data_IF_904240466332
#
_entry.id   IF_904240466332
#
_cell.length_a   1.000
_cell.length_b   1.000
_cell.length_c   1.000
_cell.angle_alpha   90.00
_cell.angle_beta   90.00
_cell.angle_gamma   90.00
#
_symmetry.space_group_name_H-M   'P 1'
#
loop_
_entity.id
_entity.type
_entity.pdbx_description
1 polymer ?
#
# COMPACT_ATOMS: atom_id res chain seq x y z
N UNK A 1 -10.31 -28.98 74.53
CA UNK A 1 -8.92 -28.83 74.19
C UNK A 1 -8.68 -29.60 73.00
N UNK A 2 -8.58 -29.34 71.49
CA UNK A 2 -8.30 -30.04 71.06
C UNK A 2 -8.16 -29.43 69.72
N UNK A 3 -6.73 -28.97 69.51
CA UNK A 3 -6.47 -27.91 68.44
C UNK A 3 -6.78 -28.75 67.14
N UNK A 4 -7.03 -27.97 65.79
CA UNK A 4 -7.28 -27.66 63.89
C UNK A 4 -6.05 -28.23 64.00
N UNK A 5 -6.57 -29.53 62.49
CA UNK A 5 -4.92 -29.45 61.92
C UNK A 5 -4.98 -28.09 61.05
N UNK A 6 -3.41 -27.99 61.37
CA UNK A 6 -2.56 -26.60 60.44
C UNK A 6 -2.62 -27.16 58.99
N UNK A 7 -3.58 -25.88 58.37
CA UNK A 7 -3.51 -25.92 56.78
C UNK A 7 -2.52 -25.95 55.95
N UNK A 8 -2.43 -26.68 54.89
CA UNK A 8 -1.43 -26.48 53.75
C UNK A 8 -0.68 -25.42 53.54
N UNK A 9 0.58 -25.47 54.14
CA UNK A 9 1.52 -24.08 54.02
C UNK A 9 1.83 -24.23 52.39
N UNK A 10 0.78 -23.86 51.42
CA UNK A 10 1.13 -23.45 50.02
C UNK A 10 2.30 -22.59 49.78
N UNK A 11 3.48 -22.51 50.59
CA UNK A 11 4.59 -21.08 50.61
C UNK A 11 5.52 -21.78 49.79
N UNK A 12 6.00 -22.92 50.04
CA UNK A 12 7.24 -23.34 49.86
C UNK A 12 7.44 -23.26 48.66
N UNK A 13 8.87 -23.05 47.97
CA UNK A 13 8.95 -22.64 46.62
C UNK A 13 9.68 -23.97 46.01
N UNK A 14 9.54 -25.09 46.57
CA UNK A 14 10.50 -26.24 46.05
C UNK A 14 9.65 -27.24 45.59
N UNK A 15 7.86 -27.23 45.19
CA UNK A 15 7.37 -27.92 44.39
C UNK A 15 7.63 -27.79 42.78
N UNK A 16 7.23 -28.40 42.35
CA UNK A 16 7.63 -28.87 40.78
C UNK A 16 6.55 -28.11 40.10
N UNK A 17 5.39 -27.99 40.82
CA UNK A 17 3.93 -27.67 39.96
C UNK A 17 3.88 -25.45 40.10
N UNK A 18 4.69 -25.27 40.99
CA UNK A 18 5.25 -23.89 40.98
C UNK A 18 6.39 -23.46 40.42
N UNK A 19 7.08 -24.21 39.78
CA UNK A 19 8.09 -24.23 38.54
C UNK A 19 7.16 -24.15 37.25
N UNK A 20 6.05 -24.65 36.98
CA UNK A 20 5.53 -24.89 35.51
C UNK A 20 4.60 -23.73 35.67
N UNK A 21 3.94 -23.51 36.49
CA UNK A 21 2.78 -22.25 36.82
C UNK A 21 3.60 -20.89 36.54
N UNK A 22 5.25 -21.02 36.58
CA UNK A 22 6.04 -19.41 36.79
C UNK A 22 6.26 -19.39 35.17
N UNK A 23 6.67 -20.70 34.84
CA UNK A 23 7.19 -21.07 33.43
C UNK A 23 5.64 -20.59 32.51
N UNK A 24 4.24 -20.78 32.68
CA UNK A 24 3.33 -20.80 32.06
C UNK A 24 2.86 -18.96 32.19
N UNK A 25 3.06 -18.62 33.66
CA UNK A 25 2.87 -17.21 33.59
C UNK A 25 3.59 -16.07 33.14
N UNK A 26 5.37 -16.47 32.49
CA UNK A 26 5.96 -15.88 31.79
C UNK A 26 5.78 -16.24 30.11
N UNK A 27 5.21 -17.08 29.65
CA UNK A 27 4.99 -17.14 28.43
C UNK A 27 3.76 -16.32 28.28
N UNK A 28 2.80 -16.88 28.93
CA UNK A 28 1.86 -15.99 28.76
C UNK A 28 1.92 -14.49 28.28
N UNK A 29 2.90 -14.01 29.46
CA UNK A 29 2.96 -12.55 29.43
C UNK A 29 4.19 -12.21 28.05
N UNK A 30 4.81 -13.11 27.35
CA UNK A 30 5.72 -12.84 26.59
C UNK A 30 4.98 -12.88 25.27
N UNK A 31 3.99 -13.68 24.73
CA UNK A 31 2.83 -13.48 23.96
C UNK A 31 1.93 -12.47 23.91
N UNK A 32 1.33 -11.75 25.13
CA UNK A 32 0.54 -10.94 25.43
C UNK A 32 1.44 -9.40 25.06
N UNK A 33 2.94 -9.64 25.39
CA UNK A 33 3.26 -8.76 25.14
C UNK A 33 4.01 -8.90 23.20
N UNK A 34 4.32 -9.60 23.07
CA UNK A 34 4.51 -9.91 21.62
C UNK A 34 3.32 -9.48 20.54
N UNK A 35 2.03 -9.50 20.60
CA UNK A 35 0.57 -9.72 19.88
C UNK A 35 0.38 -7.45 20.10
N UNK A 36 1.07 -7.54 21.22
CA UNK A 36 0.93 -5.82 21.06
C UNK A 36 2.21 -5.42 20.41
N UNK A 37 2.98 -5.59 19.95
CA UNK A 37 4.25 -5.07 18.87
C UNK A 37 3.42 -4.59 18.01
N UNK A 38 2.39 -4.84 16.60
CA UNK A 38 1.86 -4.85 15.73
C UNK A 38 1.39 -3.12 16.15
N UNK A 39 0.37 -3.12 17.56
CA UNK A 39 -0.58 -2.33 17.45
C UNK A 39 0.29 -0.82 18.20
N UNK A 40 1.49 -1.44 18.93
CA UNK A 40 2.03 0.00 19.02
C UNK A 40 2.94 0.61 18.02
N UNK A 41 3.83 -0.27 17.39
CA UNK A 41 4.10 -0.02 15.94
C UNK A 41 3.34 1.00 14.81
N UNK A 42 2.18 0.26 14.74
CA UNK A 42 1.42 1.15 14.34
C UNK A 42 0.55 2.46 14.59
N UNK A 43 0.93 2.62 16.04
CA UNK A 43 0.31 3.46 16.30
C UNK A 43 1.11 4.87 16.07
N UNK A 44 2.55 4.54 16.19
CA UNK A 44 3.36 5.09 16.50
C UNK A 44 3.79 6.15 14.81
N UNK A 45 3.46 4.78 13.41
CA UNK A 45 3.58 5.30 12.59
C UNK A 45 2.58 6.15 11.92
N UNK A 46 1.38 5.86 12.88
CA UNK A 46 0.03 6.60 12.34
C UNK A 46 0.29 8.16 12.66
N UNK A 47 0.65 8.01 14.11
CA UNK A 47 0.96 9.58 14.64
C UNK A 47 1.88 10.41 13.86
N UNK A 48 3.28 9.59 13.75
CA UNK A 48 4.34 10.26 12.79
C UNK A 48 4.21 10.96 11.36
N UNK A 49 2.77 9.91 10.64
CA UNK A 49 2.78 10.31 9.17
C UNK A 49 1.40 10.95 8.75
N UNK A 50 0.78 10.93 10.23
CA UNK A 50 -0.70 11.47 9.95
C UNK A 50 -1.40 10.76 8.76
N UNK A 51 -1.34 9.46 9.50
CA UNK A 51 -2.25 8.43 8.54
C UNK A 51 -3.35 7.49 9.58
N UNK A 52 -4.05 7.01 8.65
CA UNK A 52 -4.97 6.64 9.58
C UNK A 52 -4.60 4.89 9.72
N UNK A 53 -4.70 4.91 11.11
CA UNK A 53 -4.48 3.26 11.99
C UNK A 53 -4.40 2.83 10.98
N UNK A 54 -5.88 1.97 10.82
CA UNK A 54 -5.90 1.08 9.45
C UNK A 54 -5.68 1.01 8.29
N UNK A 55 -4.87 1.92 7.96
CA UNK A 55 -3.96 2.13 6.83
C UNK A 55 -2.60 1.90 6.85
N UNK A 56 -1.88 1.74 8.18
CA UNK A 56 -0.46 2.24 7.91
C UNK A 56 0.62 1.08 7.48
N UNK A 57 -0.20 -0.20 7.63
CA UNK A 57 0.39 -1.52 6.77
C UNK A 57 0.39 -1.17 5.27
N UNK A 58 -0.75 -0.66 4.91
CA UNK A 58 -1.52 -0.55 3.50
C UNK A 58 0.35 0.08 3.02
N UNK A 59 -0.13 1.45 3.46
CA UNK A 59 0.83 2.43 3.22
C UNK A 59 2.16 2.65 3.34
N UNK A 60 2.78 1.25 4.46
CA UNK A 60 4.08 1.28 4.48
C UNK A 60 4.58 0.36 3.62
N UNK A 61 3.80 -0.83 2.22
CA UNK A 61 3.51 -1.93 2.10
C UNK A 61 3.57 -0.85 0.80
N UNK A 62 2.96 0.30 0.17
CA UNK A 62 3.12 1.36 -1.32
C UNK A 62 4.69 2.21 -0.80
N UNK A 63 4.97 2.43 0.13
CA UNK A 63 6.41 3.16 0.53
C UNK A 63 7.04 2.36 0.20
N UNK A 64 6.98 1.54 0.40
CA UNK A 64 8.36 0.05 -0.13
C UNK A 64 8.20 -0.12 -1.53
N UNK A 65 7.62 -0.42 -2.52
CA UNK A 65 7.00 -0.40 -3.90
C UNK A 65 7.60 0.91 -4.34
N UNK A 66 6.83 1.85 -3.95
CA UNK A 66 7.70 2.90 -4.28
C UNK A 66 9.21 3.24 -4.66
N UNK A 67 9.65 3.18 -3.11
CA UNK A 67 11.28 2.72 -2.35
C UNK A 67 12.06 1.95 -4.06
N UNK A 68 11.42 0.74 -3.76
CA UNK A 68 12.06 -0.35 -5.07
C UNK A 68 11.60 0.01 -6.43
N UNK A 69 10.90 1.31 -6.85
CA UNK A 69 10.51 1.70 -8.41
C UNK A 69 11.04 3.24 -8.01
N UNK A 70 11.43 3.82 -7.39
CA UNK A 70 12.32 4.86 -7.31
C UNK A 70 12.52 5.54 -8.57
N UNK A 71 13.95 4.23 -9.25
CA UNK A 71 13.98 4.46 -10.58
C UNK A 71 13.71 4.60 -12.01
N UNK A 72 12.22 4.13 -12.44
CA UNK A 72 11.69 3.98 -12.76
C UNK A 72 10.97 4.91 -13.40
N UNK A 73 11.48 4.94 -15.68
CA UNK A 73 10.11 6.02 -16.09
C UNK A 73 8.96 5.36 -16.32
N UNK A 74 8.11 5.91 -15.81
CA UNK A 74 6.50 5.06 -15.98
C UNK A 74 5.80 6.36 -17.14
N UNK A 75 5.54 5.58 -18.29
CA UNK A 75 4.08 5.91 -19.62
C UNK A 75 3.15 5.35 -19.17
N UNK A 76 2.48 6.39 -18.31
CA UNK A 76 0.87 6.09 -18.70
C UNK A 76 0.08 6.13 -19.28
N UNK A 77 -0.92 5.57 -19.36
CA UNK A 77 -1.88 5.44 -19.92
C UNK A 77 -3.14 6.26 -19.61
N UNK A 78 -4.02 6.76 -19.64
CA UNK A 78 -5.08 7.41 -19.18
C UNK A 78 -6.35 6.69 -19.37
N UNK A 79 -7.35 6.23 -18.65
CA UNK A 79 -8.45 6.10 -18.64
C UNK A 79 -9.75 6.73 -17.94
N UNK A 80 -10.38 7.28 -18.12
CA UNK A 80 -11.54 7.90 -17.91
C UNK A 80 -12.84 7.13 -17.09
N UNK A 81 -13.02 7.48 -15.91
CA UNK A 81 -14.14 6.84 -15.48
C UNK A 81 -15.74 7.20 -15.92
N UNK A 82 -16.42 6.35 -15.47
CA UNK A 82 -18.16 6.90 -15.57
C UNK A 82 -18.40 8.56 -14.51
N UNK A 83 -17.48 8.48 -13.32
CA UNK A 83 -17.20 9.50 -11.98
C UNK A 83 -16.63 11.03 -12.78
N UNK A 84 -15.89 10.91 -13.99
CA UNK A 84 -14.67 12.14 -14.27
C UNK A 84 -13.79 11.92 -13.45
N UNK A 85 -13.11 11.08 -13.01
CA UNK A 85 -11.94 11.03 -12.33
C UNK A 85 -11.22 9.91 -13.21
N UNK A 86 -10.01 10.77 -13.52
CA UNK A 86 -9.04 10.04 -14.28
C UNK A 86 -8.50 9.10 -13.47
N UNK A 87 -7.75 7.99 -14.71
CA UNK A 87 -7.20 7.12 -13.76
C UNK A 87 -5.80 6.67 -14.97
N UNK A 88 -4.93 7.62 -14.33
CA UNK A 88 -3.41 6.49 -14.85
C UNK A 88 -3.05 6.02 -15.13
N UNK A 89 -2.60 4.49 -15.87
CA UNK A 89 -2.11 3.40 -15.43
C UNK A 89 -0.40 3.13 -16.51
N UNK A 90 0.37 3.15 -15.79
CA UNK A 90 1.67 2.37 -16.32
C UNK A 90 2.29 1.60 -15.42
N UNK A 91 3.52 0.97 -15.66
CA UNK A 91 4.43 -0.24 -15.62
C UNK A 91 5.61 0.36 -15.35
N UNK A 92 6.43 -0.42 -14.53
CA UNK A 92 7.69 -0.27 -14.75
C UNK A 92 8.30 -1.14 -15.40
N UNK A 93 9.39 -1.13 -16.36
CA UNK A 93 9.66 -1.70 -17.11
C UNK A 93 10.89 -3.11 -16.44
N UNK A 94 11.76 -2.45 -15.51
CA UNK A 94 12.36 -3.32 -14.86
C UNK A 94 11.49 -4.28 -13.87
N UNK A 95 10.72 -4.37 -13.04
CA UNK A 95 9.73 -5.14 -11.63
C UNK A 95 9.22 -5.47 -12.37
N UNK A 96 8.49 -4.75 -13.66
CA UNK A 96 6.74 -5.34 -13.94
C UNK A 96 5.46 -4.94 -12.86
N UNK A 97 5.56 -3.98 -12.20
CA UNK A 97 5.36 -3.31 -10.84
C UNK A 97 4.22 -2.50 -11.22
N UNK A 98 3.11 -2.07 -11.11
CA UNK A 98 2.00 -1.23 -11.32
C UNK A 98 2.15 -0.05 -10.97
N UNK A 99 1.85 1.17 -11.49
CA UNK A 99 1.99 2.96 -10.64
C UNK A 99 0.26 3.03 -11.06
N UNK A 100 -0.16 3.13 -10.72
CA UNK A 100 -1.94 3.97 -10.57
C UNK A 100 -1.92 5.41 -9.94
N UNK A 101 -1.78 6.06 -10.98
CA UNK A 101 -2.10 7.64 -10.69
C UNK A 101 -3.83 8.13 -10.90
N UNK A 102 -3.86 7.80 -9.63
CA UNK A 102 -5.82 8.54 -9.66
C UNK A 102 -6.07 10.45 -9.88
N UNK A 103 -6.54 11.09 -10.43
CA UNK A 103 -6.70 12.49 -10.52
C UNK A 103 -8.42 12.48 -10.18
N UNK A 104 -8.48 12.85 -8.89
CA UNK A 104 -10.00 12.77 -8.71
C UNK A 104 -11.04 14.05 -8.96
N UNK A 105 -11.74 14.68 -9.42
CA UNK A 105 -12.90 15.45 -10.08
C UNK A 105 -12.20 16.56 -9.56
N UNK A 106 -12.17 16.94 -8.07
CA UNK A 106 -11.97 17.67 -7.11
C UNK A 106 -10.56 18.21 -7.57
N UNK A 107 -9.66 17.74 -8.66
CA UNK A 107 -8.62 18.20 -8.29
C UNK A 107 -7.23 17.36 -7.76
N UNK A 108 -7.81 16.15 -6.96
CA UNK A 108 -6.67 15.87 -6.03
C UNK A 108 -5.95 14.58 -7.00
N UNK A 109 -4.50 14.67 -6.64
CA UNK A 109 -3.65 13.68 -7.18
C UNK A 109 -3.22 12.57 -5.66
N UNK A 110 -3.33 10.86 -6.38
CA UNK A 110 -3.15 10.29 -5.94
C UNK A 110 -2.49 8.99 -6.33
N UNK A 111 -1.20 8.33 -5.54
CA UNK A 111 -0.20 7.47 -6.18
C UNK A 111 -0.47 5.99 -5.28
N UNK A 112 -0.84 4.79 -6.49
CA UNK A 112 -0.71 4.00 -5.91
C UNK A 112 0.01 3.01 -6.62
N UNK A 113 0.70 2.07 -5.72
CA UNK A 113 1.76 0.63 -6.53
C UNK A 113 0.83 -0.54 -6.10
N UNK A 114 0.73 -0.97 -7.57
CA UNK A 114 0.88 -2.71 -7.44
C UNK A 114 1.50 -3.39 -8.01
N UNK A 115 2.25 -4.43 -6.90
CA UNK A 115 3.51 -5.47 -7.01
C UNK A 115 2.79 -6.56 -7.80
N UNK A 116 3.76 -6.71 -9.34
CA UNK A 116 3.35 -7.76 -9.87
C UNK A 116 2.99 -9.27 -9.37
N UNK A 117 3.54 -9.44 -8.71
CA UNK A 117 3.64 -10.59 -7.87
C UNK A 117 2.27 -10.64 -6.88
N UNK A 118 1.27 -9.59 -6.83
CA UNK A 118 0.15 -9.32 -6.08
C UNK A 118 -1.06 -9.33 -7.49
N UNK A 119 -0.78 -9.30 -8.56
CA UNK A 119 -1.94 -9.32 -9.31
C UNK A 119 -2.36 -11.05 -9.21
N UNK A 120 -3.39 -10.94 -9.41
CA UNK A 120 -4.39 -12.17 -9.64
C UNK A 120 -3.80 -12.67 -11.00
N UNK A 121 -3.08 -14.02 -10.90
CA UNK A 121 -2.70 -14.50 -11.91
C UNK A 121 -3.58 -14.83 -12.70
N UNK A 122 -3.55 -15.27 -14.45
CA UNK A 122 -4.78 -15.59 -14.76
C UNK A 122 -4.78 -17.15 -14.62
N UNK A 123 -6.07 -17.18 -14.22
CA UNK A 123 -6.79 -18.72 -13.82
C UNK A 123 -6.28 -19.65 -15.17
N UNK A 124 -4.73 -20.25 -15.17
CA UNK A 124 -4.47 -20.93 -16.69
C UNK A 124 -5.10 -22.44 -16.57
N UNK A 125 -5.98 -22.38 -17.30
CA UNK A 125 -6.96 -23.66 -17.46
C UNK A 125 -6.82 -25.27 -16.95
N UNK A 126 -7.16 -24.92 -15.42
CA UNK A 126 -6.56 -26.24 -14.85
C UNK A 126 -8.19 -25.81 -14.19
N UNK A 127 -8.93 -26.44 -14.35
CA UNK A 127 -10.44 -26.18 -13.64
C UNK A 127 -10.25 -26.84 -12.19
N UNK A 128 -10.43 -26.30 -11.36
CA UNK A 128 -10.28 -26.54 -9.73
C UNK A 128 -11.90 -26.43 -9.87
N UNK A 129 -12.62 -27.28 -8.75
CA UNK A 129 -13.97 -27.05 -8.46
C UNK A 129 -14.27 -26.31 -7.64
N UNK A 130 -13.49 -25.37 -7.12
CA UNK A 130 -13.69 -24.13 -5.89
C UNK A 130 -13.79 -22.84 -7.03
N UNK A 131 -13.72 -23.31 -8.23
CA UNK A 131 -14.18 -22.09 -9.30
C UNK A 131 -15.93 -22.22 -9.58
N UNK A 132 -16.51 -23.17 -8.80
CA UNK A 132 -18.09 -23.06 -9.31
C UNK A 132 -18.53 -22.19 -8.04
N UNK A 133 -18.16 -22.26 -7.06
CA UNK A 133 -18.28 -21.62 -5.54
C UNK A 133 -18.20 -20.13 -5.86
N UNK A 134 -17.22 -19.60 -6.44
CA UNK A 134 -16.45 -18.14 -6.67
C UNK A 134 -17.64 -17.58 -7.25
N UNK A 135 -18.38 -16.66 -6.95
CA UNK A 135 -19.31 -15.58 -7.83
C UNK A 135 -18.07 -15.36 -9.21
N UNK A 136 -18.48 -15.28 -10.43
CA UNK A 136 -17.66 -15.22 -11.48
C UNK A 136 -17.79 -13.67 -11.31
N UNK A 137 -16.89 -12.57 -11.16
CA UNK A 137 -16.78 -11.35 -11.92
C UNK A 137 -16.65 -11.77 -12.86
N UNK A 138 -17.57 -11.74 -14.19
CA UNK A 138 -17.86 -11.74 -14.94
C UNK A 138 -16.87 -10.18 -15.54
N UNK A 139 -15.49 -9.61 -15.62
CA UNK A 139 -15.45 -8.84 -16.77
C UNK A 139 -15.98 -9.45 -18.09
N UNK A 140 -16.89 -8.23 -18.16
CA UNK A 140 -18.03 -8.32 -19.99
C UNK A 140 -17.00 -8.20 -20.70
N UNK A 141 -16.09 -9.16 -21.24
CA UNK A 141 -15.64 -8.86 -22.47
C UNK A 141 -16.61 -8.38 -23.91
N UNK A 142 -17.01 -7.36 -23.67
CA UNK A 142 -18.18 -6.45 -24.95
C UNK A 142 -17.12 -7.61 -26.27
N UNK A 143 -17.66 -7.95 -26.44
CA UNK A 143 -17.54 -8.47 -27.87
C UNK A 143 -17.38 -6.72 -28.35
N UNK A 144 -16.71 -6.80 -29.56
CA UNK A 144 -16.43 -5.67 -29.74
C UNK A 144 -17.31 -5.01 -30.56
N UNK A 145 -18.68 -4.47 -30.21
CA UNK A 145 -19.64 -3.20 -30.43
C UNK A 145 -18.76 -2.10 -31.21
N UNK A 146 -18.42 -2.16 -32.10
CA UNK A 146 -17.73 -0.96 -32.87
C UNK A 146 -17.91 0.36 -32.80
N UNK A 147 -19.01 0.82 -31.81
CA UNK A 147 -20.00 2.47 -31.70
C UNK A 147 -19.50 2.74 -30.17
N UNK A 148 -18.50 2.38 -29.25
CA UNK A 148 -18.16 3.31 -28.05
C UNK A 148 -16.66 3.32 -27.55
N UNK A 149 -16.25 4.76 -28.30
CA UNK A 149 -14.82 4.81 -28.27
C UNK A 149 -14.18 4.58 -26.85
N UNK A 150 -13.91 3.79 -26.58
CA UNK A 150 -12.71 4.06 -25.20
C UNK A 150 -11.66 5.60 -25.76
N UNK A 151 -12.44 6.82 -25.02
CA UNK A 151 -11.84 7.48 -24.87
C UNK A 151 -10.59 7.83 -24.15
N UNK A 152 -9.36 7.32 -25.12
CA UNK A 152 -7.75 7.45 -24.50
C UNK A 152 -8.01 8.91 -24.39
N UNK A 153 -7.81 9.26 -23.04
CA UNK A 153 -7.29 10.72 -23.15
C UNK A 153 -5.79 11.16 -22.65
N UNK A 154 -5.26 12.05 -23.06
CA UNK A 154 -3.69 12.25 -22.94
C UNK A 154 -3.14 11.89 -22.20
N UNK A 155 -2.01 11.09 -23.23
CA UNK A 155 -1.40 10.31 -21.94
C UNK A 155 -0.48 10.95 -21.42
N UNK A 156 -0.11 10.59 -20.15
CA UNK A 156 0.82 11.33 -18.81
C UNK A 156 2.40 10.42 -18.96
N UNK A 157 3.15 11.34 -18.73
CA UNK A 157 4.53 10.79 -18.79
C UNK A 157 5.61 11.18 -17.71
N UNK A 158 6.30 10.52 -16.62
CA UNK A 158 6.82 10.93 -16.17
C UNK A 158 8.62 11.22 -16.48
N UNK A 159 8.57 12.67 -16.75
CA UNK A 159 10.29 13.23 -17.10
C UNK A 159 11.10 12.65 -16.24
N UNK A 160 10.99 12.64 -14.91
CA UNK A 160 12.39 12.60 -13.75
C UNK A 160 11.32 13.07 -12.48
N UNK A 161 12.64 11.90 -11.63
CA UNK A 161 12.28 12.29 -10.21
C UNK A 161 13.13 12.18 -9.26
N UNK A 162 13.09 12.91 -7.96
CA UNK A 162 14.23 12.63 -7.01
C UNK A 162 13.47 12.90 -5.46
N UNK A 163 14.49 11.90 -4.67
CA UNK A 163 13.91 11.82 -3.08
C UNK A 163 14.35 12.98 -1.93
N UNK A 164 13.46 13.37 -1.87
CA UNK A 164 13.84 14.83 -1.32
C UNK A 164 12.86 14.80 0.38
N UNK A 165 13.93 13.58 1.15
CA UNK A 165 13.23 13.18 2.55
C UNK A 165 11.98 12.54 2.57
N UNK A 166 11.34 12.37 3.07
CA UNK A 166 9.94 11.57 3.35
C UNK A 166 8.89 12.41 2.06
N UNK A 167 9.40 12.87 1.15
CA UNK A 167 8.66 12.94 -0.09
C UNK A 167 9.51 12.71 -1.19
N UNK A 168 8.90 12.75 -2.42
CA UNK A 168 9.44 12.37 -4.23
C UNK A 168 9.06 13.53 -4.62
N UNK A 169 10.08 14.48 -5.45
CA UNK A 169 9.58 15.59 -6.33
C UNK A 169 9.96 14.61 -7.52
N UNK A 170 8.47 15.05 -8.40
CA UNK A 170 8.86 14.33 -9.55
C UNK A 170 7.64 15.34 -10.62
N UNK A 171 8.39 15.47 -11.64
CA UNK A 171 7.90 16.17 -12.64
C UNK A 171 6.99 15.18 -13.87
N UNK A 172 5.85 15.77 -14.50
CA UNK A 172 5.07 14.84 -15.06
C UNK A 172 4.21 15.67 -16.23
N UNK A 173 4.74 15.06 -17.23
CA UNK A 173 4.45 15.42 -18.35
C UNK A 173 3.08 15.47 -18.40
N UNK A 174 2.04 16.07 -19.68
CA UNK A 174 0.50 15.85 -19.60
C UNK A 174 0.13 16.92 -20.51
N UNK A 175 -0.83 16.13 -21.65
CA UNK A 175 -1.18 17.64 -22.29
C UNK A 175 -0.02 18.38 -23.09
N UNK A 176 1.24 18.76 -23.25
CA UNK A 176 1.92 19.47 -23.18
C UNK A 176 2.46 20.17 -22.07
N UNK A 177 2.11 20.14 -21.10
CA UNK A 177 2.22 20.78 -19.56
C UNK A 177 3.26 19.96 -18.85
N UNK A 178 4.57 20.49 -18.06
CA UNK A 178 4.92 19.89 -17.19
C UNK A 178 4.63 20.58 -15.90
N UNK A 179 4.24 19.70 -15.25
CA UNK A 179 4.32 20.04 -13.33
C UNK A 179 4.98 19.44 -12.72
N UNK A 180 5.44 20.20 -11.86
CA UNK A 180 6.09 19.82 -10.66
C UNK A 180 5.56 19.25 -9.41
N UNK A 181 5.55 18.06 -8.84
CA UNK A 181 4.72 17.49 -7.99
C UNK A 181 5.67 16.76 -7.17
N UNK A 182 4.99 17.53 -5.51
CA UNK A 182 5.75 16.78 -4.43
C UNK A 182 4.91 15.91 -3.73
N UNK A 183 5.07 14.57 -3.45
CA UNK A 183 4.14 13.53 -3.46
C UNK A 183 4.86 12.88 -2.31
N UNK A 184 3.83 12.68 -1.36
CA UNK A 184 4.52 12.42 0.26
C UNK A 184 4.87 10.19 -0.07
N UNK A 185 6.05 10.14 0.10
CA UNK A 185 6.00 8.65 0.19
C UNK A 185 4.92 7.63 1.44
N UNK A 186 4.40 8.29 2.10
CA UNK A 186 3.77 7.19 3.13
C UNK A 186 2.47 7.77 2.90
N UNK A 187 1.94 8.92 1.88
CA UNK A 187 0.38 9.18 1.71
C UNK A 187 0.13 8.91 0.79
N UNK A 188 0.63 8.86 -0.37
CA UNK A 188 0.91 8.55 -1.96
C UNK A 188 0.38 9.87 -2.52
N UNK A 189 0.14 10.76 -1.63
CA UNK A 189 -1.11 11.93 -1.88
C UNK A 189 0.11 13.14 -2.53
N UNK A 190 -0.21 13.96 -3.79
CA UNK A 190 0.16 15.13 -4.05
C UNK A 190 0.26 16.06 -3.34
N UNK A 191 0.96 16.80 -2.35
CA UNK A 191 1.07 17.90 -1.33
C UNK A 191 1.50 19.35 -1.77
N UNK A 192 2.00 19.16 -2.99
CA UNK A 192 2.46 20.61 -4.14
C UNK A 192 2.65 20.06 -5.41
N UNK A 193 2.01 20.70 -5.94
CA UNK A 193 1.38 20.87 -7.68
C UNK A 193 2.28 22.30 -8.23
N UNK A 194 3.20 22.67 -8.96
CA UNK A 194 3.78 23.65 -9.81
C UNK A 194 3.90 23.28 -10.83
N UNK A 195 3.42 24.60 -12.20
CA UNK A 195 3.64 24.16 -13.48
C UNK A 195 5.28 24.73 -13.82
N UNK A 196 5.82 23.99 -14.72
CA UNK A 196 7.26 24.30 -14.77
C UNK A 196 7.88 23.93 -16.00
N UNK A 197 8.92 24.91 -16.46
CA UNK A 197 8.88 24.62 -18.12
C UNK A 197 9.28 23.24 -18.45
N UNK A 198 9.07 22.78 -19.40
CA UNK A 198 9.30 21.23 -19.56
C UNK A 198 11.05 21.23 -20.22
N UNK A 199 11.36 21.96 -20.54
CA UNK A 199 12.70 22.24 -21.15
C UNK A 199 13.54 22.32 -19.96
N UNK A 200 13.71 22.99 -19.20
CA UNK A 200 14.28 22.80 -17.76
C UNK A 200 13.75 22.18 -16.60
N UNK A 201 12.73 21.23 -16.67
CA UNK A 201 11.78 20.22 -15.33
C UNK A 201 13.02 19.52 -14.81
N UNK A 202 13.83 18.88 -15.53
CA UNK A 202 14.61 17.68 -14.92
C UNK A 202 16.26 17.89 -14.81
N UNK A 203 16.60 18.82 -13.39
CA UNK A 203 18.14 19.64 -13.02
C UNK A 203 18.78 18.98 -12.07
N UNK A 204 17.45 17.97 -11.48
CA UNK A 204 17.91 17.26 -9.48
C UNK A 204 18.66 16.72 -9.89
N UNK A 205 19.93 16.90 -9.55
CA UNK A 205 21.17 15.71 -9.71
C UNK A 205 21.12 15.48 -7.66
#
# INVERSE_FOLDING_TARGET
MSEAPSLLNLAHPAHPVNRSISVVKLLVLAVSVAAAVPTARNLYFSWKNDVPFNQVDHRLAQAKLLEKNFDCKIDYRSLATQGNARVDVGSCSKTGDISIRVKSPDGQVNYEWIAFEQLPKPASRSGSLVDLLISRAFADELQPSSDTPIVIAQDAAVLCQSKAGDNIIRVVQSGGQCVQETVSIFRGSVEKSEPVPCDKACPIR
#
